data_IF_139561022697
#
_entry.id   IF_139561022697
#
_cell.length_a   1.000
_cell.length_b   1.000
_cell.length_c   1.000
_cell.angle_alpha   90.00
_cell.angle_beta   90.00
_cell.angle_gamma   90.00
#
_symmetry.space_group_name_H-M   'P 1'
#
loop_
_entity.id
_entity.type
_entity.pdbx_description
1 polymer ?
#
# COMPACT_ATOMS: atom_id res chain seq x y z
N UNK A 1 53.66 76.92 47.07
CA UNK A 1 51.90 76.73 47.07
C UNK A 1 51.41 76.62 45.80
N UNK A 2 50.81 75.59 45.15
CA UNK A 2 49.99 75.07 44.46
C UNK A 2 50.51 74.27 43.61
N UNK A 3 50.44 72.79 42.73
CA UNK A 3 49.00 71.94 43.45
C UNK A 3 49.60 71.33 42.04
N UNK A 4 49.10 69.66 42.37
CA UNK A 4 48.44 69.29 41.69
C UNK A 4 48.96 67.88 41.66
N UNK A 5 47.10 66.76 42.03
CA UNK A 5 47.53 65.72 42.42
C UNK A 5 47.49 64.64 41.38
N UNK A 6 48.24 63.46 41.11
CA UNK A 6 48.49 62.73 40.41
C UNK A 6 47.83 61.40 40.45
N UNK A 7 46.47 61.21 40.42
CA UNK A 7 45.75 59.98 40.47
C UNK A 7 46.19 58.91 38.99
N UNK A 8 46.56 57.39 40.03
CA UNK A 8 46.80 56.27 39.14
C UNK A 8 45.44 56.64 38.02
N UNK A 9 45.39 56.21 36.78
CA UNK A 9 45.33 55.62 35.75
C UNK A 9 45.04 54.01 35.55
N UNK A 10 43.31 54.16 35.84
CA UNK A 10 42.81 52.91 36.00
C UNK A 10 41.93 52.57 34.43
N UNK A 11 43.11 51.55 33.78
CA UNK A 11 42.53 50.87 32.27
C UNK A 11 41.01 49.93 32.96
N UNK A 12 40.41 50.82 31.73
CA UNK A 12 38.86 50.62 31.41
C UNK A 12 38.84 49.63 30.16
N UNK A 13 38.80 47.71 30.68
CA UNK A 13 38.67 47.11 29.42
C UNK A 13 37.33 47.70 28.63
N UNK A 14 37.71 47.85 27.56
CA UNK A 14 36.69 48.18 26.21
C UNK A 14 36.05 46.73 26.41
N UNK A 15 34.95 46.35 26.38
CA UNK A 15 34.08 45.80 26.25
C UNK A 15 33.49 46.36 24.22
N UNK A 16 33.63 45.11 23.61
CA UNK A 16 33.86 45.67 21.73
C UNK A 16 32.51 44.74 21.57
N UNK A 17 31.00 45.27 21.88
CA UNK A 17 29.97 44.20 20.99
C UNK A 17 30.05 44.55 19.57
N UNK A 18 29.77 43.28 19.06
CA UNK A 18 29.78 42.99 17.16
C UNK A 18 28.52 43.04 17.05
N UNK A 19 27.28 44.05 16.58
CA UNK A 19 26.72 43.79 16.06
C UNK A 19 26.31 43.37 14.73
N UNK A 20 26.11 42.10 14.63
CA UNK A 20 25.58 41.43 13.37
C UNK A 20 24.23 41.46 12.87
N UNK A 21 23.74 42.69 12.13
CA UNK A 21 22.52 42.50 11.54
C UNK A 21 22.19 41.68 10.42
N UNK A 22 21.92 40.73 10.74
CA UNK A 22 20.99 39.33 9.92
C UNK A 22 19.84 39.89 9.45
N UNK A 23 19.55 40.81 8.41
CA UNK A 23 18.50 40.80 7.80
C UNK A 23 17.90 39.60 6.91
N UNK A 24 17.06 39.10 7.83
CA UNK A 24 16.57 37.69 6.67
C UNK A 24 14.84 37.95 5.88
N UNK A 25 15.21 37.85 4.90
CA UNK A 25 13.98 38.46 3.87
C UNK A 25 13.52 37.61 3.91
N UNK A 26 12.51 37.42 4.71
CA UNK A 26 11.37 36.09 4.18
C UNK A 26 10.73 37.20 3.24
N UNK A 27 11.17 35.99 1.81
CA UNK A 27 9.98 35.74 0.45
C UNK A 27 8.92 35.51 1.06
N UNK A 28 7.52 35.70 1.36
CA UNK A 28 6.47 35.55 1.41
C UNK A 28 5.75 35.19 -0.06
N UNK A 29 5.91 34.28 -0.64
CA UNK A 29 5.87 33.71 -1.83
C UNK A 29 3.96 33.29 -1.49
N UNK A 30 3.08 34.12 -1.54
CA UNK A 30 1.77 34.08 -1.44
C UNK A 30 1.46 33.58 -2.67
N UNK A 31 1.91 32.09 -2.70
CA UNK A 31 1.20 30.87 -3.61
C UNK A 31 -0.20 30.71 -2.73
N UNK A 32 -1.18 30.91 -3.51
CA UNK A 32 -2.79 30.58 -3.15
C UNK A 32 -2.78 28.68 -2.65
N UNK A 33 -1.92 28.48 -1.70
CA UNK A 33 -1.38 26.76 -1.01
C UNK A 33 -2.47 26.51 -0.02
N UNK A 34 -3.63 25.44 -0.80
CA UNK A 34 -4.19 25.02 -0.31
C UNK A 34 -3.51 24.47 1.17
N UNK A 35 -4.07 24.45 2.12
CA UNK A 35 -3.39 24.21 3.69
C UNK A 35 -3.10 22.69 3.45
N UNK A 36 -2.18 22.39 3.21
CA UNK A 36 -1.24 21.17 3.12
C UNK A 36 -1.37 20.41 4.63
N UNK A 37 -1.88 19.36 5.02
CA UNK A 37 -2.04 18.69 6.34
C UNK A 37 -0.91 18.35 6.48
N UNK A 38 -0.42 18.74 8.29
CA UNK A 38 1.17 18.20 8.34
C UNK A 38 1.61 16.94 8.30
N UNK A 39 2.74 16.27 8.15
CA UNK A 39 2.65 15.31 7.80
C UNK A 39 2.47 14.44 8.38
N UNK A 40 2.55 14.74 9.91
CA UNK A 40 2.37 13.91 11.16
C UNK A 40 0.43 13.66 11.04
N UNK A 41 0.10 14.46 10.63
CA UNK A 41 -1.43 14.32 10.89
C UNK A 41 -1.95 13.44 9.46
N UNK A 42 -0.80 12.67 8.95
CA UNK A 42 -1.64 11.78 7.96
C UNK A 42 -1.71 10.53 8.12
N UNK A 43 -2.57 10.21 8.15
CA UNK A 43 -2.84 8.32 8.50
C UNK A 43 -2.66 7.79 7.31
N UNK A 44 -1.09 7.03 7.21
CA UNK A 44 -1.27 6.15 5.90
C UNK A 44 -1.54 4.68 6.59
N UNK A 45 -2.33 4.25 7.20
CA UNK A 45 -2.71 3.13 8.11
C UNK A 45 -1.37 1.84 7.46
N UNK A 46 -1.92 0.90 7.95
CA UNK A 46 -0.83 -0.18 7.97
C UNK A 46 -0.29 -1.14 6.84
N UNK A 47 -0.05 -2.02 6.31
CA UNK A 47 0.08 -2.77 4.91
C UNK A 47 -1.54 -3.84 4.79
N UNK A 48 -2.02 -4.11 6.20
CA UNK A 48 -3.60 -4.63 5.86
C UNK A 48 -4.56 -3.70 5.37
N UNK A 49 -4.30 -3.00 5.29
CA UNK A 49 -5.42 -2.10 4.55
C UNK A 49 -5.37 -1.64 3.51
N UNK A 50 -4.08 -1.70 2.98
CA UNK A 50 -3.76 -1.82 1.34
C UNK A 50 -4.34 -2.95 0.29
N UNK A 51 -5.03 -3.08 -0.81
CA UNK A 51 -5.00 -4.41 -1.49
C UNK A 51 -3.64 -4.70 -2.25
N UNK A 52 -3.02 -3.85 -2.65
CA UNK A 52 -1.74 -4.09 -3.32
C UNK A 52 -0.74 -2.75 -2.97
N UNK A 53 0.60 -3.43 -2.61
CA UNK A 53 1.27 -2.98 -2.53
C UNK A 53 2.97 -3.17 -3.63
N UNK A 54 2.86 -2.66 -4.74
CA UNK A 54 3.41 -2.25 -6.05
C UNK A 54 4.86 -1.79 -5.70
N UNK A 55 5.67 -2.68 -5.45
CA UNK A 55 7.26 -2.48 -5.05
C UNK A 55 8.33 -1.75 -6.36
N UNK A 56 7.34 -1.94 -7.95
CA UNK A 56 8.21 -1.33 -9.20
C UNK A 56 7.25 0.06 -9.91
N UNK A 57 7.24 -0.28 -11.31
CA UNK A 57 6.14 0.06 -11.80
C UNK A 57 4.46 -0.50 -11.95
N UNK A 58 3.60 0.92 -12.17
CA UNK A 58 2.46 -0.17 -12.37
C UNK A 58 1.91 0.34 -14.02
N UNK A 59 1.43 -0.59 -14.71
CA UNK A 59 0.77 -0.46 -15.60
C UNK A 59 -0.66 -1.37 -15.97
N UNK A 60 -1.74 -0.26 -16.32
CA UNK A 60 -3.19 -1.14 -16.24
C UNK A 60 -3.84 -0.48 -17.41
N UNK A 61 -4.41 -1.46 -18.59
CA UNK A 61 -5.46 -1.04 -19.35
C UNK A 61 -6.92 -0.81 -19.06
N UNK A 62 -7.10 -1.16 -17.93
CA UNK A 62 -8.63 -1.74 -17.40
C UNK A 62 -8.58 -1.42 -15.90
N UNK A 63 -9.60 -1.90 -15.38
CA UNK A 63 -10.09 -2.00 -13.90
C UNK A 63 -8.83 -3.28 -13.63
N UNK A 64 -8.18 -3.07 -12.30
CA UNK A 64 -6.94 -3.96 -12.06
C UNK A 64 -7.37 -4.21 -10.25
N UNK A 65 -6.91 -2.92 -10.05
CA UNK A 65 -7.40 -3.34 -8.12
C UNK A 65 -8.32 -2.19 -7.60
N UNK A 66 -9.02 -3.03 -7.09
CA UNK A 66 -10.03 -1.43 -7.13
C UNK A 66 -10.38 -0.86 -5.27
N UNK A 67 -9.14 -1.54 -4.63
CA UNK A 67 -9.01 -0.67 -2.98
C UNK A 67 -7.85 0.21 -2.82
N UNK A 68 -7.49 0.09 -1.91
CA UNK A 68 -6.00 1.22 -1.64
C UNK A 68 -4.59 0.48 -2.30
N UNK A 69 -4.33 1.50 -2.95
CA UNK A 69 -2.83 1.34 -3.72
C UNK A 69 -1.68 2.31 -3.01
N UNK A 70 -0.69 1.50 -2.80
CA UNK A 70 0.39 1.90 -2.45
C UNK A 70 1.63 1.19 -3.79
N UNK A 71 2.55 2.30 -4.71
CA UNK A 71 2.42 2.64 -5.74
C UNK A 71 4.42 2.91 -5.19
N UNK A 72 5.58 2.24 -5.57
CA UNK A 72 6.98 3.22 -5.55
C UNK A 72 6.79 3.34 -6.43
N UNK A 73 7.10 3.07 -8.14
CA UNK A 73 7.62 3.27 -9.12
C UNK A 73 5.84 4.23 -9.93
N UNK A 74 6.45 4.99 -11.28
CA UNK A 74 5.16 5.35 -11.40
C UNK A 74 3.72 4.23 -12.14
N UNK A 75 2.93 4.67 -12.19
CA UNK A 75 1.67 4.19 -12.59
C UNK A 75 0.95 5.14 -13.47
N UNK A 76 1.10 4.46 -14.78
CA UNK A 76 0.52 3.94 -16.28
C UNK A 76 -0.29 3.76 -16.67
N UNK A 77 -1.91 4.19 -16.77
CA UNK A 77 -2.95 3.72 -17.23
C UNK A 77 -3.48 4.47 -18.53
N UNK A 78 -2.38 4.92 -19.15
CA UNK A 78 -2.56 5.69 -20.14
C UNK A 78 -3.50 4.64 -21.68
N UNK A 79 -3.25 3.25 -21.59
CA UNK A 79 -3.79 2.45 -22.71
C UNK A 79 -5.50 2.32 -22.09
N UNK A 80 -5.91 2.79 -20.69
CA UNK A 80 -7.09 2.64 -20.40
C UNK A 80 -8.20 3.53 -20.89
N UNK A 81 -9.15 3.40 -21.29
CA UNK A 81 -10.42 4.68 -21.78
C UNK A 81 -10.87 4.91 -20.06
N UNK A 82 -10.43 6.26 -19.43
CA UNK A 82 -11.19 6.29 -18.16
C UNK A 82 -10.74 5.24 -16.99
N UNK A 83 -9.76 4.67 -16.68
CA UNK A 83 -8.94 4.19 -15.52
C UNK A 83 -9.74 4.61 -14.07
N UNK A 84 -10.40 3.54 -13.24
CA UNK A 84 -10.83 3.75 -12.20
C UNK A 84 -9.78 3.77 -10.95
N UNK A 85 -9.43 4.40 -10.23
CA UNK A 85 -8.91 4.05 -8.86
C UNK A 85 -10.21 4.21 -7.29
N UNK A 86 -9.66 3.28 -6.42
CA UNK A 86 -10.25 2.75 -5.19
C UNK A 86 -12.16 3.29 -5.72
N UNK A 87 -12.05 2.00 -6.39
CA UNK A 87 -13.48 1.42 -6.91
C UNK A 87 -14.59 1.07 -5.83
N UNK A 88 -13.97 0.36 -5.01
CA UNK A 88 -14.32 -0.49 -3.98
C UNK A 88 -15.22 0.03 -3.00
N UNK A 89 -14.53 1.56 -2.98
CA UNK A 89 -15.22 2.86 -2.35
C UNK A 89 -16.40 3.15 -2.36
N UNK A 90 -16.98 2.55 -3.72
CA UNK A 90 -18.40 2.70 -4.01
C UNK A 90 -19.41 1.46 -3.65
N UNK A 91 -18.63 0.30 -2.88
CA UNK A 91 -19.39 -0.28 -2.32
C UNK A 91 -20.05 -1.32 -3.70
N UNK A 92 -20.36 -1.30 -4.56
CA UNK A 92 -21.00 -2.00 -5.94
C UNK A 92 -20.47 -3.55 -5.57
N UNK A 93 -21.51 -4.42 -5.55
CA UNK A 93 -21.31 -5.97 -5.38
C UNK A 93 -20.37 -6.51 -6.24
N UNK A 94 -19.52 -6.09 -7.43
CA UNK A 94 -18.33 -6.46 -8.54
C UNK A 94 -17.47 -6.30 -7.96
N UNK A 95 -16.75 -5.63 -6.84
CA UNK A 95 -15.04 -4.97 -6.96
C UNK A 95 -15.05 -5.84 -5.83
N UNK A 96 -13.68 -6.15 -6.27
CA UNK A 96 -12.86 -6.89 -5.80
C UNK A 96 -12.13 -5.97 -4.70
N UNK A 97 -12.57 -6.17 -3.24
CA UNK A 97 -11.69 -5.72 -2.16
C UNK A 97 -12.45 -5.15 -0.73
N UNK A 98 -11.75 -4.64 0.16
CA UNK A 98 -12.62 -4.24 1.69
C UNK A 98 -13.30 -2.89 0.81
N UNK A 99 -14.64 -2.98 1.30
CA UNK A 99 -14.85 -1.43 1.68
C UNK A 99 -14.17 -0.52 2.20
N UNK A 100 -13.60 0.33 0.93
CA UNK A 100 -13.43 1.79 1.55
C UNK A 100 -14.09 2.31 2.83
N UNK A 101 -14.02 2.29 4.09
CA UNK A 101 -14.96 3.22 4.93
C UNK A 101 -14.04 3.65 5.96
N UNK A 102 -13.06 3.69 6.21
CA UNK A 102 -11.84 4.29 6.95
C UNK A 102 -11.36 5.56 5.87
N UNK A 103 -11.88 6.63 5.46
CA UNK A 103 -11.27 7.22 4.65
C UNK A 103 -10.10 8.21 5.17
N UNK A 104 -9.66 8.11 6.50
CA UNK A 104 -8.69 8.66 6.51
C UNK A 104 -7.38 8.32 6.36
N UNK A 105 -7.34 7.02 5.68
CA UNK A 105 -6.10 6.07 4.81
C UNK A 105 -6.31 6.69 3.53
N UNK A 106 -5.14 6.69 2.91
CA UNK A 106 -4.87 7.23 1.70
C UNK A 106 -5.63 6.11 0.68
N UNK A 107 -6.28 6.34 -0.64
CA UNK A 107 -6.60 5.47 -1.22
C UNK A 107 -5.36 5.49 -2.57
N UNK A 108 -4.51 6.28 -2.62
CA UNK A 108 -3.14 6.12 -3.51
C UNK A 108 -2.42 6.87 -2.76
N UNK A 109 -1.39 5.76 -2.46
CA UNK A 109 0.22 6.57 -2.30
C UNK A 109 1.43 6.40 -3.67
N UNK A 110 1.51 7.38 -3.92
CA UNK A 110 2.56 6.78 -5.51
C UNK A 110 3.59 7.60 -5.26
N UNK A 111 4.75 7.09 -5.56
CA UNK A 111 6.29 7.53 -5.67
C UNK A 111 6.50 8.05 -6.24
N UNK A 112 5.74 7.81 -7.61
CA UNK A 112 5.75 8.17 -8.98
C UNK A 112 5.62 8.81 -9.73
N UNK A 113 4.78 8.93 -10.82
CA UNK A 113 4.34 9.76 -11.78
C UNK A 113 3.08 8.84 -11.74
N UNK A 114 1.94 9.91 -12.07
CA UNK A 114 1.01 9.02 -12.79
C UNK A 114 0.60 9.62 -14.19
N UNK A 115 0.30 8.55 -15.07
CA UNK A 115 0.53 8.63 -15.82
C UNK A 115 -0.64 7.89 -16.96
N UNK A 116 -1.49 8.73 -17.88
CA UNK A 116 -2.56 8.48 -18.44
C UNK A 116 -3.10 8.99 -19.62
N UNK A 117 -4.21 9.15 -20.18
CA UNK A 117 -4.37 9.40 -21.44
C UNK A 117 -6.34 9.78 -20.86
N UNK A 118 -6.69 11.00 -20.28
CA UNK A 118 -7.83 11.28 -19.62
C UNK A 118 -7.68 11.18 -18.43
N UNK A 119 -8.68 12.13 -17.91
CA UNK A 119 -8.22 12.14 -16.35
C UNK A 119 -9.22 11.00 -15.81
N UNK A 120 -8.15 10.33 -14.87
CA UNK A 120 -8.02 9.45 -13.84
C UNK A 120 -9.59 9.57 -13.25
N UNK A 121 -10.47 8.73 -12.69
CA UNK A 121 -10.89 8.90 -11.44
C UNK A 121 -10.57 8.21 -10.39
N UNK A 122 -11.08 8.90 -9.15
CA UNK A 122 -10.47 8.18 -7.94
C UNK A 122 -12.07 8.34 -7.31
N UNK A 123 -12.70 6.94 -7.11
CA UNK A 123 -14.05 6.94 -6.58
C UNK A 123 -13.82 7.50 -5.37
N UNK A 124 -13.43 7.09 -4.41
CA UNK A 124 -13.20 7.86 -2.98
C UNK A 124 -11.32 7.95 -2.08
N UNK A 125 -11.31 8.20 -1.34
CA UNK A 125 -10.03 8.43 -0.42
C UNK A 125 -8.74 9.73 -1.29
N UNK A 126 -7.95 9.84 -0.30
CA UNK A 126 -7.17 10.54 -0.86
C UNK A 126 -5.85 10.32 -1.35
N UNK A 127 -5.75 10.69 -2.64
CA UNK A 127 -4.40 10.66 -3.10
C UNK A 127 -3.11 11.47 -2.71
N UNK A 128 -2.17 10.79 -2.13
CA UNK A 128 -0.25 11.61 -2.09
C UNK A 128 0.02 10.94 -3.23
N UNK A 129 1.11 12.49 -3.58
CA UNK A 129 1.63 12.07 -4.99
C UNK A 129 3.06 12.93 -4.76
N UNK A 130 3.73 13.08 -5.11
CA UNK A 130 5.42 13.78 -4.85
C UNK A 130 4.76 15.03 -5.93
N UNK A 131 3.91 14.93 -6.85
CA UNK A 131 4.02 15.80 -8.04
C UNK A 131 2.91 16.83 -8.27
N UNK A 132 2.18 18.07 -8.29
CA UNK A 132 0.84 17.87 -9.01
C UNK A 132 0.47 17.25 -10.11
N UNK A 133 -0.84 16.82 -10.02
CA UNK A 133 -1.65 16.58 -11.36
C UNK A 133 -2.84 17.06 -11.37
N UNK A 134 -3.02 18.29 -12.17
CA UNK A 134 -4.67 18.77 -12.34
C UNK A 134 -5.45 18.05 -12.80
N UNK A 135 -5.58 17.57 -13.59
CA UNK A 135 -6.35 17.15 -14.39
C UNK A 135 -6.79 15.11 -13.99
N UNK A 136 -6.96 15.28 -12.51
CA UNK A 136 -7.89 13.84 -11.70
C UNK A 136 -9.03 14.21 -11.12
N UNK A 137 -10.11 13.15 -11.40
CA UNK A 137 -11.59 13.35 -11.50
C UNK A 137 -11.77 12.72 -10.11
N UNK A 138 -12.08 13.73 -9.11
CA UNK A 138 -12.14 13.27 -7.59
C UNK A 138 -13.43 13.26 -7.53
N UNK A 139 -14.46 12.10 -6.90
CA UNK A 139 -15.52 11.57 -6.88
C UNK A 139 -16.41 11.91 -5.53
N UNK A 140 -14.65 11.43 -4.30
CA UNK A 140 -14.73 12.07 -3.02
C UNK A 140 -13.51 12.33 -2.96
N UNK A 141 -12.85 13.31 -1.77
CA UNK A 141 -11.48 13.82 -1.25
C UNK A 141 -11.07 14.65 -2.26
N UNK A 142 -10.04 14.52 -2.11
CA UNK A 142 -8.74 15.55 -2.49
C UNK A 142 -7.66 15.24 -2.80
N UNK A 143 -6.68 16.15 -3.29
CA UNK A 143 -5.43 15.29 -3.33
C UNK A 143 -4.41 16.38 -2.87
N UNK A 144 -3.02 15.92 -1.96
CA UNK A 144 -2.69 15.60 -1.05
C UNK A 144 -0.99 15.59 -1.26
N UNK A 145 -0.58 16.67 -1.72
CA UNK A 145 1.10 16.71 -2.22
C UNK A 145 2.19 16.82 -0.98
N UNK A 146 3.26 15.77 -0.79
CA UNK A 146 4.07 15.46 -0.04
C UNK A 146 5.69 15.53 -0.52
N UNK A 147 6.48 15.28 0.07
CA UNK A 147 7.62 15.41 -0.67
C UNK A 147 7.93 13.37 -0.88
N UNK A 148 8.59 12.97 -2.28
CA UNK A 148 8.79 11.93 -2.26
C UNK A 148 9.10 11.25 -1.23
N UNK A 149 10.43 11.66 -0.87
CA UNK A 149 11.21 10.75 0.07
C UNK A 149 10.32 10.60 1.25
N UNK A 150 9.24 10.96 1.38
CA UNK A 150 8.22 10.58 2.81
C UNK A 150 7.13 9.22 2.00
N UNK A 151 6.86 9.48 0.68
CA UNK A 151 6.06 8.55 0.19
C UNK A 151 6.87 7.21 0.00
N UNK A 152 8.04 7.56 -0.42
CA UNK A 152 9.08 6.05 -0.69
C UNK A 152 9.29 5.71 0.93
N UNK A 153 9.29 6.15 1.79
CA UNK A 153 9.82 5.47 3.36
C UNK A 153 8.55 5.17 3.98
N UNK A 154 7.36 5.74 3.28
CA UNK A 154 6.15 4.78 4.12
C UNK A 154 5.68 3.75 3.17
N UNK A 155 6.67 3.39 1.81
CA UNK A 155 6.03 2.29 1.28
C UNK A 155 7.13 1.27 1.49
N UNK A 156 8.06 1.57 2.00
CA UNK A 156 9.32 1.06 2.60
C UNK A 156 8.85 0.43 3.65
N UNK A 157 8.13 1.16 4.79
CA UNK A 157 7.81 0.58 5.91
C UNK A 157 6.42 -0.36 5.92
N UNK A 158 5.88 0.14 5.08
CA UNK A 158 4.47 -1.31 4.25
C UNK A 158 5.42 -2.45 3.70
N UNK A 159 6.74 -2.28 3.21
CA UNK A 159 6.80 -3.53 2.48
C UNK A 159 7.78 -4.67 3.75
N UNK A 160 8.28 -3.83 4.66
CA UNK A 160 8.97 -4.46 6.15
C UNK A 160 7.63 -5.16 6.56
N UNK A 161 6.58 -4.50 6.33
CA UNK A 161 5.29 -5.12 7.20
C UNK A 161 4.81 -6.21 6.67
N UNK A 162 4.98 -6.09 4.99
CA UNK A 162 4.12 -7.10 4.56
C UNK A 162 5.03 -8.67 4.47
N UNK A 163 6.78 -8.24 4.68
CA UNK A 163 7.86 -9.31 4.98
C UNK A 163 7.76 -9.58 5.79
N UNK A 164 7.12 -9.18 6.87
CA UNK A 164 7.21 -9.46 8.63
C UNK A 164 6.11 -10.73 8.57
N UNK A 165 4.67 -10.28 7.77
CA UNK A 165 3.59 -11.27 7.85
C UNK A 165 4.25 -12.49 7.12
N UNK A 166 4.62 -12.26 6.02
CA UNK A 166 5.03 -13.41 5.00
C UNK A 166 5.80 -14.09 5.55
N UNK A 167 6.95 -13.73 6.56
CA UNK A 167 8.09 -14.55 6.64
C UNK A 167 7.25 -15.31 8.42
N UNK A 168 6.30 -15.04 8.99
CA UNK A 168 5.90 -15.22 9.94
C UNK A 168 4.58 -16.60 9.35
N UNK A 169 4.39 -16.50 7.93
CA UNK A 169 3.63 -17.74 6.95
C UNK A 169 4.56 -18.84 6.85
N UNK A 170 5.62 -18.35 6.65
CA UNK A 170 6.96 -19.72 6.10
C UNK A 170 6.60 -21.12 6.53
N UNK A 171 6.80 -20.88 8.25
CA UNK A 171 6.40 -22.65 8.87
C UNK A 171 5.88 -23.13 8.28
N UNK A 172 4.42 -22.34 7.49
CA UNK A 172 3.65 -23.19 6.82
C UNK A 172 3.59 -24.02 5.45
N UNK A 173 4.51 -23.26 5.35
CA UNK A 173 4.99 -23.58 3.71
C UNK A 173 5.77 -23.82 3.02
N UNK A 174 7.11 -24.24 4.18
CA UNK A 174 7.97 -24.40 4.04
C UNK A 174 8.48 -25.90 4.92
N UNK A 175 7.83 -26.91 4.14
CA UNK A 175 7.76 -28.52 4.65
C UNK A 175 8.43 -29.29 3.23
N UNK A 176 8.75 -30.30 3.37
CA UNK A 176 8.79 -31.78 2.64
C UNK A 176 7.66 -32.08 2.15
N UNK A 177 7.83 -32.83 0.95
CA UNK A 177 6.42 -33.41 -0.08
C UNK A 177 6.63 -35.05 0.74
N UNK A 178 7.36 -34.88 1.32
CA UNK A 178 7.13 -36.91 2.14
C UNK A 178 6.53 -36.55 3.78
N UNK A 179 6.38 -35.34 3.75
CA UNK A 179 5.31 -35.00 5.27
C UNK A 179 4.23 -34.67 5.15
N UNK A 180 3.76 -34.64 4.04
CA UNK A 180 2.19 -34.82 3.51
C UNK A 180 0.99 -35.23 3.40
N UNK A 181 0.08 -34.98 3.43
CA UNK A 181 -1.32 -35.80 3.12
C UNK A 181 -2.23 -34.92 1.92
N UNK A 182 -1.75 -35.54 0.42
CA UNK A 182 -3.15 -35.26 -0.03
C UNK A 182 -4.02 -34.94 0.62
N UNK A 183 -4.81 -33.90 0.70
CA UNK A 183 -6.63 -33.42 1.07
C UNK A 183 -7.15 -33.26 0.15
N UNK A 184 -6.69 -32.49 -1.14
CA UNK A 184 -7.64 -31.89 -2.19
C UNK A 184 -7.04 -31.90 -3.14
N UNK A 185 -7.52 -32.40 -4.64
CA UNK A 185 -6.65 -32.24 -5.55
C UNK A 185 -8.13 -31.31 -6.62
N UNK A 186 -7.56 -30.09 -7.16
CA UNK A 186 -8.33 -29.37 -8.09
C UNK A 186 -7.47 -29.56 -9.31
N UNK A 187 -8.44 -30.31 -10.30
CA UNK A 187 -7.71 -30.83 -11.54
C UNK A 187 -8.15 -29.85 -12.52
N UNK A 188 -9.16 -28.84 -12.35
CA UNK A 188 -9.31 -27.81 -13.07
C UNK A 188 -8.57 -26.56 -12.78
N UNK A 189 -7.94 -26.32 -11.84
CA UNK A 189 -6.75 -25.11 -11.86
C UNK A 189 -5.71 -25.78 -11.45
N UNK A 190 -5.02 -26.91 -11.51
CA UNK A 190 -4.00 -27.81 -11.61
C UNK A 190 -3.72 -27.74 -10.07
N UNK A 191 -4.22 -27.25 -9.15
CA UNK A 191 -3.26 -26.66 -7.25
C UNK A 191 -4.05 -28.32 -7.07
N UNK A 192 -3.10 -28.81 -5.69
CA UNK A 192 -3.11 -29.73 -4.87
C UNK A 192 -3.02 -28.99 -3.77
N UNK A 193 -3.79 -29.44 -3.16
CA UNK A 193 -3.98 -28.52 -1.64
C UNK A 193 -3.49 -30.44 -0.73
N UNK A 194 -2.81 -29.73 0.81
CA UNK A 194 -1.84 -30.90 1.25
C UNK A 194 -2.09 -30.41 2.57
N UNK A 195 -2.20 -31.20 3.97
CA UNK A 195 -2.45 -30.78 5.33
C UNK A 195 -0.59 -31.09 5.43
N UNK A 196 0.31 -30.24 5.70
CA UNK A 196 1.42 -30.95 6.56
C UNK A 196 1.20 -31.65 7.82
N UNK A 197 1.82 -32.66 8.17
CA UNK A 197 1.99 -33.19 9.22
C UNK A 197 2.03 -32.28 10.32
N UNK A 198 2.93 -31.11 10.38
CA UNK A 198 3.29 -30.37 11.36
C UNK A 198 2.51 -29.68 12.02
N UNK A 199 1.08 -29.42 10.86
CA UNK A 199 0.45 -28.47 11.07
C UNK A 199 -1.25 -28.80 10.76
N UNK A 200 -1.96 -29.78 11.46
CA UNK A 200 -3.17 -30.46 10.49
C UNK A 200 -4.53 -29.44 10.24
N UNK A 201 -4.30 -27.97 10.96
CA UNK A 201 -5.38 -26.72 10.65
C UNK A 201 -5.11 -25.94 9.87
N UNK A 202 -3.92 -26.28 8.85
CA UNK A 202 -3.23 -25.95 7.29
C UNK A 202 -3.62 -26.41 6.70
N UNK A 203 -4.15 -26.20 5.23
CA UNK A 203 -4.25 -26.24 4.23
C UNK A 203 -3.12 -25.46 3.24
N UNK A 204 -2.22 -26.45 2.06
CA UNK A 204 -1.85 -25.92 1.85
C UNK A 204 -1.32 -26.09 0.35
N UNK A 205 -1.53 -25.51 -0.62
CA UNK A 205 -1.22 -25.49 -2.21
C UNK A 205 0.24 -24.56 -2.35
N UNK A 206 1.48 -25.19 -2.66
CA UNK A 206 2.45 -24.80 -3.55
C UNK A 206 2.79 -24.66 -4.86
N UNK A 207 3.22 -24.07 -5.34
CA UNK A 207 4.10 -23.93 -6.64
C UNK A 207 5.36 -23.00 -6.52
N UNK A 208 6.59 -23.75 -6.04
CA UNK A 208 7.88 -23.95 -6.21
C UNK A 208 8.45 -24.01 -7.22
N UNK A 209 9.54 -23.24 -7.70
CA UNK A 209 10.36 -23.80 -8.59
C UNK A 209 9.79 -23.81 -10.49
N UNK A 210 8.97 -23.13 -10.90
CA UNK A 210 8.05 -22.91 -11.78
C UNK A 210 8.40 -21.62 -12.06
N UNK A 211 8.81 -20.67 -12.90
CA UNK A 211 9.23 -19.22 -13.15
C UNK A 211 7.59 -18.58 -13.50
N UNK A 212 6.99 -19.48 -13.88
CA UNK A 212 5.39 -19.29 -14.40
C UNK A 212 4.35 -20.05 -13.47
N UNK A 213 3.44 -18.96 -13.02
CA UNK A 213 2.05 -19.64 -12.37
C UNK A 213 0.89 -18.79 -13.17
N UNK A 214 -0.05 -19.85 -13.72
CA UNK A 214 -1.16 -19.40 -13.99
C UNK A 214 -2.18 -20.18 -13.00
N UNK A 215 -2.54 -19.05 -12.67
CA UNK A 215 -3.67 -19.08 -11.49
C UNK A 215 -5.24 -19.09 -12.74
N UNK A 216 -5.86 -19.96 -12.67
CA UNK A 216 -7.08 -20.45 -12.91
C UNK A 216 -8.56 -20.61 -12.01
N UNK A 217 -9.74 -20.25 -12.17
CA UNK A 217 -10.23 -20.80 -11.41
C UNK A 217 -10.14 -21.62 -10.13
N UNK A 218 -10.34 -21.27 -9.14
CA UNK A 218 -9.78 -22.78 -8.28
C UNK A 218 -11.52 -22.71 -7.46
N UNK A 219 -11.06 -24.53 -7.21
CA UNK A 219 -12.07 -24.92 -6.41
C UNK A 219 -11.23 -24.93 -4.81
N UNK A 220 -12.17 -24.28 -3.92
CA UNK A 220 -11.19 -24.49 -2.64
C UNK A 220 -11.88 -25.95 -1.83
N UNK A 221 -11.05 -26.70 -1.13
CA UNK A 221 -11.64 -27.56 -0.47
C UNK A 221 -12.43 -27.32 0.64
N UNK A 222 -13.12 -28.25 1.26
CA UNK A 222 -14.19 -28.06 2.63
C UNK A 222 -12.89 -28.11 3.41
N UNK A 223 -13.21 -26.81 4.63
CA UNK A 223 -12.74 -26.36 5.11
C UNK A 223 -13.53 -26.48 6.60
N UNK A 224 -13.20 -26.54 8.18
CA UNK A 224 -13.67 -26.55 9.20
C UNK A 224 -13.04 -24.90 10.23
N UNK A 225 -13.82 -24.79 10.72
CA UNK A 225 -13.67 -23.25 11.12
C UNK A 225 -12.46 -22.96 11.73
N UNK A 226 -11.84 -23.68 12.21
CA UNK A 226 -10.43 -23.32 12.93
C UNK A 226 -9.37 -23.87 11.66
N UNK A 227 -9.76 -24.21 10.47
CA UNK A 227 -8.55 -24.61 9.01
C UNK A 227 -8.36 -23.25 8.30
N UNK A 228 -7.04 -22.81 7.96
CA UNK A 228 -6.48 -21.66 6.64
C UNK A 228 -6.15 -22.74 5.70
N UNK A 229 -6.66 -22.00 4.39
CA UNK A 229 -5.38 -22.14 3.04
C UNK A 229 -4.71 -21.43 2.87
N UNK A 230 -3.83 -21.75 2.97
CA UNK A 230 -2.64 -21.17 2.25
C UNK A 230 -2.40 -21.55 0.73
N UNK A 231 -2.73 -20.44 -0.62
CA UNK A 231 -1.61 -20.82 -1.55
C UNK A 231 -0.53 -19.61 -1.93
N UNK A 232 0.49 -20.53 -2.24
CA UNK A 232 2.19 -20.22 -2.22
C UNK A 232 2.83 -20.56 -3.43
N UNK A 233 3.43 -19.37 -4.29
CA UNK A 233 4.28 -19.45 -5.16
C UNK A 233 5.13 -18.66 -5.30
N UNK A 234 6.70 -19.37 -5.43
CA UNK A 234 7.86 -18.01 -5.95
C UNK A 234 7.71 -17.78 -7.06
N UNK A 235 7.23 -18.28 -8.43
CA UNK A 235 6.85 -17.45 -9.57
C UNK A 235 7.56 -16.68 -10.05
N UNK A 236 8.52 -16.12 -10.95
CA UNK A 236 8.39 -14.56 -11.54
C UNK A 236 7.43 -14.01 -12.10
N UNK A 237 6.73 -14.48 -12.36
CA UNK A 237 5.21 -14.46 -13.52
C UNK A 237 4.05 -15.12 -13.19
N UNK A 238 3.21 -14.53 -12.67
CA UNK A 238 2.10 -14.86 -12.44
C UNK A 238 1.29 -14.43 -13.13
N UNK A 239 0.22 -15.16 -14.07
CA UNK A 239 -0.84 -15.15 -14.98
C UNK A 239 -2.00 -15.26 -14.14
N UNK A 240 -3.11 -14.40 -13.84
CA UNK A 240 -4.79 -14.95 -13.31
C UNK A 240 -5.36 -15.13 -14.82
N UNK A 241 -5.77 -16.63 -15.46
CA UNK A 241 -6.21 -16.46 -16.19
C UNK A 241 -7.48 -17.09 -16.32
N UNK A 242 -8.70 -16.40 -15.42
CA UNK A 242 -9.71 -16.26 -15.53
C UNK A 242 -9.71 -16.83 -13.41
N UNK A 243 -9.99 -16.08 -12.40
CA UNK A 243 -9.55 -16.02 -11.22
C UNK A 243 -10.79 -16.36 -10.28
N UNK A 244 -12.00 -16.98 -10.81
CA UNK A 244 -12.64 -17.25 -9.65
C UNK A 244 -12.44 -17.81 -8.47
N UNK A 245 -13.26 -17.56 -6.87
CA UNK A 245 -12.79 -18.79 -6.13
C UNK A 245 -14.01 -19.37 -6.10
N UNK A 246 -14.15 -20.55 -5.90
CA UNK A 246 -15.57 -21.54 -5.60
C UNK A 246 -15.51 -22.13 -4.32
N UNK A 247 -16.32 -22.47 -3.79
CA UNK A 247 -16.48 -22.84 -2.37
C UNK A 247 -17.50 -24.45 -2.57
N UNK A 248 -17.12 -25.73 -2.75
CA UNK A 248 -18.36 -26.26 -3.02
C UNK A 248 -19.03 -26.23 -4.87
N UNK A 249 -20.27 -25.84 -5.12
CA UNK A 249 -20.17 -25.62 -6.46
C UNK A 249 -20.86 -24.11 -6.68
N UNK A 250 -20.48 -23.35 -5.54
CA UNK A 250 -20.66 -21.87 -5.52
C UNK A 250 -19.11 -21.09 -5.57
N UNK A 251 -19.64 -20.33 -6.39
CA UNK A 251 -19.03 -19.01 -6.92
C UNK A 251 -18.79 -18.08 -5.65
N UNK A 252 -17.69 -17.66 -4.65
CA UNK A 252 -17.36 -16.62 -3.49
C UNK A 252 -17.87 -15.03 -4.33
N UNK A 253 -18.67 -14.50 -3.92
CA UNK A 253 -18.76 -13.61 -4.01
C UNK A 253 -17.11 -12.53 -3.27
N UNK A 254 -16.21 -12.51 -4.12
CA UNK A 254 -15.07 -11.44 -3.54
C UNK A 254 -15.45 -10.22 -3.84
N UNK A 255 -16.21 -9.81 -4.15
CA UNK A 255 -16.92 -8.33 -4.25
C UNK A 255 -17.44 -7.83 -3.24
N UNK A 256 -18.14 -9.16 -2.05
CA UNK A 256 -19.10 -8.21 -1.28
C UNK A 256 -18.79 -8.68 0.11
N UNK A 257 -17.65 -7.85 0.69
CA UNK A 257 -16.64 -8.27 1.82
C UNK A 257 -17.44 -8.34 3.41
N UNK A 258 -19.09 -7.59 3.00
CA UNK A 258 -20.04 -7.42 3.88
C UNK A 258 -21.07 -8.91 4.10
N UNK A 259 -20.93 -9.71 3.36
CA UNK A 259 -21.55 -10.77 3.02
C UNK A 259 -21.23 -11.62 4.23
N UNK A 260 -21.95 -12.24 5.18
CA UNK A 260 -21.52 -13.04 6.39
C UNK A 260 -20.71 -14.37 5.80
N UNK A 261 -20.73 -14.39 4.99
CA UNK A 261 -19.92 -16.30 4.16
C UNK A 261 -18.69 -15.86 4.54
N UNK A 262 -17.79 -14.65 4.24
CA UNK A 262 -16.53 -14.33 4.29
C UNK A 262 -15.70 -13.57 5.22
N UNK A 263 -15.68 -14.15 6.23
CA UNK A 263 -15.19 -13.40 7.75
C UNK A 263 -13.44 -13.19 7.05
N UNK A 264 -12.94 -11.76 7.72
CA UNK A 264 -11.77 -11.56 7.21
C UNK A 264 -10.62 -12.38 7.83
N UNK A 265 -9.87 -12.38 7.43
CA UNK A 265 -8.45 -13.29 7.41
C UNK A 265 -7.94 -12.03 8.75
N UNK A 266 -8.44 -11.96 10.35
CA UNK A 266 -7.77 -11.02 11.23
C UNK A 266 -9.04 -10.94 12.48
N UNK A 267 -8.81 -11.59 13.82
CA UNK A 267 -9.34 -10.99 14.48
C UNK A 267 -8.59 -9.15 15.16
#
# INVERSE_FOLDING_TARGET
>A
MNRKNVTKKTYKKYLVYLVILSIVFSFIINVNGYARPEIEDINFGSFKDYNALILGEHTANSADVEGRLAIRGNSDTSAGNNFTYAGAFSGAFNLIGETLVDISIPSILLGGKMLYNGPPVVEGGNVIISENVEDIIFNNEEKIIIEKTIILAEIDRLEKEARSIMGSLEKYYQFSDEEVEVYYKDDYSGLSFVKPSTNQNVIVSKNINNNEFTIKDVFLPEIEDNEQIIVYSNAEHIEFSKGSLFYGSAQIDTGAPNNEIMHFLSP
#
